data_IF_514137689010
#
_entry.id   IF_514137689010
#
_cell.length_a   1.000
_cell.length_b   1.000
_cell.length_c   1.000
_cell.angle_alpha   90.00
_cell.angle_beta   90.00
_cell.angle_gamma   90.00
#
_symmetry.space_group_name_H-M   'P 1'
#
loop_
_entity.id
_entity.type
_entity.pdbx_description
1 polymer ?
#
# COMPACT_ATOMS: atom_id res chain seq x y z
N UNK A 1 -8.20 9.24 -36.29
CA UNK A 1 -7.99 7.76 -35.92
C UNK A 1 -6.26 7.73 -36.94
N UNK A 2 -5.42 7.40 -36.09
CA UNK A 2 -5.08 5.75 -35.32
C UNK A 2 -4.06 6.13 -34.33
N UNK A 3 -4.46 5.98 -32.93
CA UNK A 3 -3.04 5.52 -32.43
C UNK A 3 -3.12 3.94 -32.22
N UNK A 4 -2.18 3.83 -32.39
CA UNK A 4 -0.99 2.52 -32.35
C UNK A 4 -1.32 1.91 -31.64
N UNK A 5 -2.60 0.46 -31.49
CA UNK A 5 -2.26 0.04 -30.29
C UNK A 5 -1.83 -1.69 -30.69
N UNK A 6 -0.69 -1.63 -31.52
CA UNK A 6 0.02 -2.98 -31.50
C UNK A 6 1.24 -3.36 -30.62
N UNK A 7 1.50 -3.27 -29.67
CA UNK A 7 1.73 -4.18 -28.31
C UNK A 7 0.72 -5.43 -27.86
N UNK A 8 0.75 -6.70 -28.34
CA UNK A 8 0.13 -7.72 -27.73
C UNK A 8 0.36 -7.44 -26.21
N UNK A 9 1.32 -7.61 -25.88
CA UNK A 9 1.75 -7.40 -24.16
C UNK A 9 1.05 -6.28 -23.31
N UNK A 10 0.62 -5.31 -23.39
CA UNK A 10 0.24 -4.41 -22.36
C UNK A 10 -1.58 -4.76 -22.11
N UNK A 11 -1.96 -5.82 -23.43
CA UNK A 11 -3.33 -6.15 -22.89
C UNK A 11 -3.91 -6.76 -21.65
N UNK A 12 -2.78 -7.60 -21.72
CA UNK A 12 -2.88 -8.66 -20.75
C UNK A 12 -2.55 -8.55 -19.48
N UNK A 13 -1.76 -7.20 -19.25
CA UNK A 13 -1.24 -6.81 -18.10
C UNK A 13 -2.74 -6.02 -17.02
N UNK A 14 -2.92 -4.88 -18.10
CA UNK A 14 -4.18 -4.16 -17.96
C UNK A 14 -5.38 -4.86 -17.66
N UNK A 15 -5.60 -6.33 -18.14
CA UNK A 15 -6.68 -7.28 -17.88
C UNK A 15 -6.69 -8.08 -16.40
N UNK A 16 -5.67 -8.29 -16.12
CA UNK A 16 -5.07 -8.83 -15.00
C UNK A 16 -5.44 -8.02 -13.79
N UNK A 17 -5.02 -6.33 -14.10
CA UNK A 17 -5.40 -5.52 -13.65
C UNK A 17 -6.57 -5.36 -13.29
N UNK A 18 -7.51 -5.13 -13.86
CA UNK A 18 -9.25 -5.43 -14.09
C UNK A 18 -10.22 -6.60 -13.34
N UNK A 19 -9.60 -7.50 -13.60
CA UNK A 19 -10.00 -9.09 -13.17
C UNK A 19 -9.95 -8.63 -11.76
N UNK A 20 -8.61 -8.68 -10.79
CA UNK A 20 -7.84 -8.36 -9.51
C UNK A 20 -8.94 -7.39 -8.81
N UNK A 21 -9.02 -5.99 -9.83
CA UNK A 21 -9.84 -5.29 -9.18
C UNK A 21 -11.45 -5.58 -8.96
N UNK A 22 -11.87 -6.48 -10.01
CA UNK A 22 -13.54 -6.90 -9.91
C UNK A 22 -13.35 -7.82 -9.36
N UNK A 23 -12.80 -8.86 -8.59
CA UNK A 23 -12.37 -9.79 -7.40
C UNK A 23 -12.35 -9.51 -6.23
N UNK A 24 -11.93 -8.10 -6.39
CA UNK A 24 -11.86 -6.90 -4.93
C UNK A 24 -13.38 -6.40 -4.37
N UNK A 25 -13.42 -5.88 -5.58
CA UNK A 25 -14.50 -4.99 -5.52
C UNK A 25 -16.04 -6.20 -5.68
N UNK A 26 -15.96 -7.45 -5.75
CA UNK A 26 -17.29 -8.19 -6.29
C UNK A 26 -16.56 -9.19 -4.77
N UNK A 27 -15.84 -9.74 -4.46
CA UNK A 27 -15.30 -10.72 -3.38
C UNK A 27 -15.34 -10.12 -1.87
N UNK A 28 -15.21 -8.88 -2.62
CA UNK A 28 -14.88 -8.36 -0.52
C UNK A 28 -15.98 -8.00 0.00
N UNK A 29 -16.99 -7.90 -0.93
CA UNK A 29 -18.27 -7.40 -0.22
C UNK A 29 -19.20 -8.45 0.22
N UNK A 30 -19.46 -9.50 0.03
CA UNK A 30 -20.15 -10.80 -0.20
C UNK A 30 -19.47 -11.64 1.41
N UNK A 31 -18.09 -11.62 1.53
CA UNK A 31 -17.81 -12.90 2.54
C UNK A 31 -16.90 -12.77 3.24
N UNK A 32 -16.81 -11.14 3.88
CA UNK A 32 -15.82 -10.65 4.84
C UNK A 32 -16.71 -9.19 5.21
N UNK A 33 -17.91 -9.34 6.53
CA UNK A 33 -19.00 -8.51 6.91
C UNK A 33 -17.87 -6.91 7.26
N UNK A 34 -17.81 -6.48 6.67
CA UNK A 34 -17.56 -5.05 6.44
C UNK A 34 -18.21 -4.42 5.61
N UNK A 35 -19.72 -4.77 6.49
CA UNK A 35 -21.34 -4.17 5.49
C UNK A 35 -22.27 -3.74 6.62
N UNK A 36 -21.87 -3.10 7.23
CA UNK A 36 -22.59 -2.83 8.35
C UNK A 36 -22.22 -1.46 8.98
N UNK A 37 -22.77 -0.04 8.87
CA UNK A 37 -22.48 0.55 9.49
C UNK A 37 -21.16 1.70 9.82
N UNK A 38 -20.64 2.53 8.41
CA UNK A 38 -20.15 3.27 8.82
C UNK A 38 -20.83 4.65 7.40
N UNK A 39 -21.64 5.51 8.48
CA UNK A 39 -22.68 6.40 7.61
C UNK A 39 -21.19 7.39 8.36
N UNK A 40 -20.98 7.93 6.85
CA UNK A 40 -20.04 9.60 7.12
C UNK A 40 -19.08 9.65 7.84
N UNK A 41 -17.82 9.43 7.17
CA UNK A 41 -16.54 10.50 8.11
C UNK A 41 -15.41 10.19 7.11
N UNK A 42 -14.83 9.46 6.12
CA UNK A 42 -13.68 9.18 5.53
C UNK A 42 -13.47 9.93 3.94
N UNK A 43 -14.59 9.22 3.31
CA UNK A 43 -15.18 9.44 1.75
C UNK A 43 -15.70 10.67 1.78
N UNK A 44 -16.50 11.30 2.60
CA UNK A 44 -16.75 13.02 2.70
C UNK A 44 -16.13 13.57 3.10
N UNK A 45 -14.73 13.66 3.99
CA UNK A 45 -13.50 14.49 4.06
C UNK A 45 -12.53 14.12 2.90
N UNK A 46 -12.39 13.67 1.71
CA UNK A 46 -11.92 13.32 0.99
C UNK A 46 -12.30 13.80 -0.30
N UNK A 47 -13.58 14.29 -0.26
CA UNK A 47 -14.81 14.45 -1.58
C UNK A 47 -15.78 15.77 -1.13
N UNK A 48 -16.24 15.98 -0.21
CA UNK A 48 -17.09 17.25 0.31
C UNK A 48 -16.74 18.55 1.07
N UNK A 49 -16.03 19.04 0.78
CA UNK A 49 -16.37 20.51 1.48
C UNK A 49 -14.75 21.70 1.01
N UNK A 50 -14.92 22.51 0.08
CA UNK A 50 -14.03 23.92 0.09
C UNK A 50 -13.05 23.55 -0.80
N UNK A 51 -13.15 22.99 -1.86
CA UNK A 51 -12.11 23.01 -3.13
C UNK A 51 -11.52 24.53 -3.60
N UNK A 52 -10.45 24.42 -2.74
CA UNK A 52 -9.85 25.80 -3.18
C UNK A 52 -8.18 26.06 -2.16
N UNK A 53 -7.54 25.95 -2.76
CA UNK A 53 -5.67 26.46 -2.17
C UNK A 53 -5.38 25.73 -0.84
N UNK A 54 -6.24 25.73 0.04
CA UNK A 54 -5.83 26.00 1.91
C UNK A 54 -5.38 24.20 2.06
N UNK A 55 -6.13 23.57 1.35
CA UNK A 55 -5.61 22.02 2.28
C UNK A 55 -4.00 21.66 2.26
N UNK A 56 -3.80 21.97 0.33
CA UNK A 56 -2.63 21.40 0.39
C UNK A 56 -1.19 22.33 1.26
N UNK A 57 -1.45 23.66 1.64
CA UNK A 57 -0.56 24.62 2.43
C UNK A 57 -0.22 24.36 3.58
N UNK A 58 -1.60 23.76 3.71
CA UNK A 58 -1.32 22.94 5.44
C UNK A 58 -0.79 21.66 5.64
N UNK A 59 -0.66 21.28 4.31
CA UNK A 59 0.26 19.51 4.34
C UNK A 59 1.61 20.47 4.02
N UNK A 60 1.85 21.37 2.95
CA UNK A 60 3.44 21.96 3.18
C UNK A 60 3.90 22.46 4.06
N UNK A 61 3.20 23.17 5.09
CA UNK A 61 3.61 23.60 6.29
C UNK A 61 4.15 22.34 7.54
N UNK A 62 3.08 21.46 7.42
CA UNK A 62 3.50 20.05 8.27
C UNK A 62 4.92 19.51 7.87
N UNK A 63 5.09 19.57 6.19
CA UNK A 63 5.85 18.77 5.84
C UNK A 63 7.60 19.65 6.42
N UNK A 64 7.20 20.93 6.42
CA UNK A 64 8.18 21.82 6.22
C UNK A 64 8.78 22.13 7.83
N UNK A 65 7.96 21.99 8.61
CA UNK A 65 7.90 21.52 10.36
C UNK A 65 8.54 20.61 10.94
N UNK A 66 8.24 19.59 9.85
CA UNK A 66 8.79 18.05 10.36
C UNK A 66 9.95 17.87 9.49
N UNK A 67 9.90 18.41 8.49
CA UNK A 67 11.90 18.36 7.73
C UNK A 67 12.51 19.43 9.06
N UNK A 68 12.12 20.53 9.29
CA UNK A 68 13.06 21.39 10.04
C UNK A 68 13.48 20.39 11.65
N UNK A 69 12.39 19.66 11.94
CA UNK A 69 12.37 18.64 13.36
C UNK A 69 13.75 17.67 12.91
N UNK A 70 13.90 16.76 11.72
CA UNK A 70 14.57 16.23 11.41
C UNK A 70 16.06 16.55 11.20
N UNK A 71 16.41 17.95 11.05
CA UNK A 71 17.32 18.56 10.67
C UNK A 71 18.09 19.18 12.10
N UNK A 72 16.66 19.21 12.67
CA UNK A 72 17.10 19.92 14.77
C UNK A 72 18.13 18.49 15.28
N UNK A 73 17.16 17.50 15.27
CA UNK A 73 17.28 15.73 15.73
C UNK A 73 17.48 14.75 14.79
N UNK A 74 17.99 14.12 14.03
CA UNK A 74 18.00 13.32 13.14
C UNK A 74 18.21 12.18 13.75
N UNK A 75 18.11 12.09 15.25
CA UNK A 75 17.71 10.61 15.97
C UNK A 75 16.09 10.62 16.22
N UNK A 76 15.40 11.67 15.92
CA UNK A 76 13.99 12.02 16.11
C UNK A 76 13.31 10.85 15.42
N UNK A 77 13.01 9.86 16.44
CA UNK A 77 11.94 8.83 15.47
C UNK A 77 10.37 9.69 15.32
N UNK A 78 10.07 10.67 16.18
CA UNK A 78 8.91 10.75 15.72
C UNK A 78 8.67 11.74 14.57
N UNK A 79 9.70 12.52 14.48
CA UNK A 79 10.02 14.04 13.22
C UNK A 79 9.96 12.96 12.54
N UNK A 80 10.61 12.04 11.93
CA UNK A 80 10.74 11.16 10.57
C UNK A 80 9.29 10.45 10.14
N UNK A 81 8.68 10.27 11.28
CA UNK A 81 7.41 9.62 10.54
C UNK A 81 6.41 10.93 10.76
N UNK A 82 6.19 11.83 11.40
CA UNK A 82 5.91 13.19 11.17
C UNK A 82 6.14 13.44 9.57
N UNK A 83 7.04 13.82 9.24
CA UNK A 83 7.66 14.07 7.88
C UNK A 83 7.30 13.21 6.73
N UNK A 84 7.50 11.72 7.29
CA UNK A 84 7.14 10.32 5.77
C UNK A 84 4.77 10.90 5.94
N UNK A 85 4.67 11.07 6.75
CA UNK A 85 2.83 10.98 7.09
C UNK A 85 2.66 12.50 6.35
N UNK A 86 2.88 13.56 6.34
CA UNK A 86 2.93 14.85 5.76
C UNK A 86 3.18 14.67 4.58
N UNK A 87 4.09 13.67 3.40
CA UNK A 87 4.65 14.19 2.68
C UNK A 87 3.70 12.91 1.87
N UNK A 88 3.19 11.33 2.30
CA UNK A 88 2.19 11.27 1.85
C UNK A 88 0.72 11.55 1.70
N UNK A 89 0.69 12.74 2.34
CA UNK A 89 -1.25 13.28 2.84
C UNK A 89 -1.05 14.32 1.30
N UNK A 90 0.39 15.09 1.65
CA UNK A 90 0.64 16.11 -0.18
C UNK A 90 0.82 15.17 -0.82
N UNK A 91 0.95 14.03 -1.33
CA UNK A 91 1.03 13.14 -2.57
C UNK A 91 -0.50 12.96 -2.70
N UNK A 92 -1.60 12.97 -1.78
CA UNK A 92 -2.69 12.11 -2.25
C UNK A 92 -3.81 13.46 -2.74
N UNK A 93 -3.35 14.75 -2.37
CA UNK A 93 -4.01 15.98 -2.89
C UNK A 93 -3.66 17.00 -4.08
N UNK A 94 -4.29 17.89 -4.20
CA UNK A 94 -4.13 18.92 -5.58
C UNK A 94 -3.59 17.90 -6.88
N UNK A 95 -2.55 18.62 -7.35
CA UNK A 95 -1.85 18.28 -8.40
C UNK A 95 -1.17 16.91 -8.08
N UNK A 96 -0.95 16.72 -7.09
CA UNK A 96 -0.18 15.21 -6.92
C UNK A 96 -1.20 14.16 -7.00
N UNK A 97 -2.39 14.45 -7.03
CA UNK A 97 -3.56 13.28 -7.12
C UNK A 97 -4.48 13.25 -8.47
N UNK A 98 -4.86 12.20 -9.14
CA UNK A 98 -6.04 12.53 -10.33
C UNK A 98 -6.71 12.09 -9.40
N UNK A 99 -7.88 12.94 -9.17
CA UNK A 99 -9.14 12.21 -9.01
C UNK A 99 -10.50 11.14 -9.83
N UNK A 100 -9.64 12.17 -11.42
CA UNK A 100 -10.43 11.41 -11.90
C UNK A 100 -10.32 9.71 -12.72
N UNK A 101 -9.01 9.59 -12.24
CA UNK A 101 -8.33 8.17 -12.59
C UNK A 101 -8.49 7.53 -11.31
N UNK A 102 -8.49 8.21 -9.68
CA UNK A 102 -7.92 7.08 -8.44
C UNK A 102 -6.58 7.31 -8.66
N UNK A 103 -5.42 7.91 -9.26
CA UNK A 103 -4.19 7.78 -9.61
C UNK A 103 -3.21 8.92 -8.66
N UNK A 104 -1.89 8.55 -8.65
CA UNK A 104 -1.01 9.64 -7.91
C UNK A 104 -0.52 9.65 -8.93
N UNK A 105 0.11 11.24 -9.69
CA UNK A 105 0.38 11.86 -10.46
C UNK A 105 2.03 11.03 -10.45
N UNK A 106 2.44 12.28 -11.47
CA UNK A 106 4.12 11.91 -11.31
C UNK A 106 4.67 13.09 -10.18
N UNK A 107 3.91 14.12 -10.32
CA UNK A 107 4.63 14.69 -8.86
C UNK A 107 4.01 14.34 -7.71
N UNK A 108 2.84 13.12 -7.27
CA UNK A 108 2.86 12.80 -6.57
C UNK A 108 3.23 11.33 -6.50
N UNK A 109 4.14 10.67 -7.57
CA UNK A 109 5.10 9.47 -6.89
C UNK A 109 6.37 10.27 -6.89
N UNK A 110 6.72 11.37 -7.05
CA UNK A 110 7.94 11.95 -6.14
C UNK A 110 7.80 12.38 -4.90
N UNK A 111 6.47 12.99 -4.70
CA UNK A 111 6.38 12.83 -3.18
C UNK A 111 6.27 11.63 -2.06
N UNK A 112 5.20 10.42 -2.86
CA UNK A 112 5.64 9.71 -2.51
C UNK A 112 6.78 8.57 -1.85
N UNK A 113 7.77 9.08 -3.01
CA UNK A 113 9.25 8.61 -2.67
C UNK A 113 10.11 9.00 -1.85
N UNK A 114 9.42 10.60 -1.99
CA UNK A 114 10.27 11.43 -0.47
C UNK A 114 9.44 11.35 0.53
N UNK A 115 7.90 10.33 1.24
CA UNK A 115 7.14 9.69 1.84
C UNK A 115 8.17 8.37 2.65
N UNK A 116 8.64 7.92 1.62
CA UNK A 116 9.19 6.78 2.01
C UNK A 116 10.35 6.49 2.18
N UNK A 117 11.36 7.69 2.09
CA UNK A 117 12.74 8.27 2.29
C UNK A 117 12.65 8.65 3.78
N UNK A 118 11.29 8.96 4.27
CA UNK A 118 11.55 9.34 5.30
C UNK A 118 10.77 8.59 6.55
N UNK A 119 10.02 7.55 5.77
CA UNK A 119 9.64 6.30 6.54
C UNK A 119 10.81 5.39 7.14
N UNK A 120 11.57 5.53 5.78
CA UNK A 120 12.76 4.46 6.10
C UNK A 120 13.83 5.35 7.10
N UNK A 121 14.29 6.24 6.98
CA UNK A 121 14.75 6.69 8.36
C UNK A 121 13.48 6.69 9.46
N UNK A 122 12.52 6.73 9.98
CA UNK A 122 11.71 6.79 11.13
C UNK A 122 12.22 5.06 11.63
N UNK A 123 11.93 3.84 10.64
CA UNK A 123 12.05 2.43 11.05
C UNK A 123 13.75 2.16 11.55
N UNK A 124 14.91 2.92 10.74
CA UNK A 124 15.97 2.92 11.27
C UNK A 124 16.16 3.60 12.79
N UNK A 125 15.70 4.48 13.19
CA UNK A 125 15.81 5.40 13.87
C UNK A 125 14.87 5.10 15.93
N UNK A 126 13.84 3.97 15.19
CA UNK A 126 12.78 3.66 16.17
C UNK A 126 13.20 2.21 16.84
N UNK A 127 12.71 2.57 17.88
CA UNK A 127 12.87 1.22 18.77
C UNK A 127 11.82 0.94 18.67
N UNK A 128 10.64 1.42 18.29
CA UNK A 128 8.72 0.52 18.22
C UNK A 128 8.55 1.21 16.94
N UNK A 129 8.56 0.83 15.80
CA UNK A 129 8.08 2.08 14.00
C UNK A 129 6.46 2.01 14.68
N UNK A 130 5.70 2.84 13.94
CA UNK A 130 4.13 3.45 14.05
C UNK A 130 3.73 2.51 13.02
N UNK A 131 2.99 1.24 13.48
CA UNK A 131 2.43 0.65 12.76
C UNK A 131 0.64 0.45 11.89
N UNK A 132 0.66 1.96 12.80
CA UNK A 132 -0.39 2.83 11.35
C UNK A 132 0.06 3.40 10.39
N UNK A 133 1.21 3.57 10.55
CA UNK A 133 2.34 4.55 9.35
C UNK A 133 3.10 3.40 8.29
N UNK A 134 3.31 2.49 8.78
CA UNK A 134 3.63 1.35 8.00
C UNK A 134 2.76 0.63 7.25
N UNK A 135 1.39 0.23 7.91
CA UNK A 135 0.51 0.13 6.16
C UNK A 135 0.09 1.13 5.84
N UNK A 136 0.57 2.59 5.61
CA UNK A 136 0.11 4.03 4.84
C UNK A 136 1.44 3.42 4.33
N UNK A 137 2.54 3.37 4.60
CA UNK A 137 3.93 3.06 3.62
C UNK A 137 3.93 1.68 2.93
N UNK A 138 3.41 0.66 3.34
CA UNK A 138 3.03 -0.74 2.53
C UNK A 138 2.27 0.11 1.58
N UNK A 139 1.05 0.53 1.24
CA UNK A 139 0.33 1.13 0.14
C UNK A 139 1.40 2.14 -0.68
N UNK A 140 1.97 3.02 0.05
CA UNK A 140 2.96 3.63 -0.90
C UNK A 140 3.92 3.04 -2.06
N UNK A 141 4.72 2.11 -1.04
CA UNK A 141 5.45 1.39 -1.62
C UNK A 141 4.70 0.67 -3.18
N UNK A 142 3.92 -0.06 -2.94
CA UNK A 142 2.81 -1.06 -3.52
C UNK A 142 2.37 0.38 -5.34
N UNK A 143 2.15 1.26 -5.09
CA UNK A 143 2.13 2.77 -5.58
C UNK A 143 3.32 3.07 -6.69
N UNK A 144 4.21 2.58 -6.23
CA UNK A 144 5.83 2.59 -6.32
C UNK A 144 6.32 1.43 -7.58
N UNK A 145 5.92 0.34 -7.25
CA UNK A 145 6.29 -1.11 -7.81
C UNK A 145 7.05 -1.33 -6.71
N UNK A 146 6.78 -1.02 -5.32
CA UNK A 146 8.24 -2.02 -4.99
C UNK A 146 7.79 -3.06 -3.69
N UNK A 147 7.54 -4.02 -4.15
CA UNK A 147 6.89 -5.05 -3.60
C UNK A 147 7.49 -5.73 -2.24
N UNK A 148 8.62 -5.77 -2.53
CA UNK A 148 9.72 -5.87 -1.13
C UNK A 148 9.71 -5.15 -0.09
N UNK A 149 9.56 -3.70 -0.44
CA UNK A 149 9.41 -2.78 0.67
C UNK A 149 8.46 -2.90 1.29
N UNK A 150 7.17 -3.17 0.46
CA UNK A 150 5.85 -3.42 0.75
C UNK A 150 5.40 -4.45 1.76
N UNK A 151 6.76 -5.31 1.61
CA UNK A 151 6.66 -6.51 2.61
C UNK A 151 7.30 -6.52 4.17
N UNK A 152 8.15 -5.76 4.13
CA UNK A 152 9.10 -5.25 5.32
C UNK A 152 8.04 -4.04 5.96
N UNK A 153 7.36 -3.45 5.25
CA UNK A 153 6.89 -2.63 6.19
C UNK A 153 5.34 -3.31 6.20
N UNK A 154 4.74 -4.55 5.85
CA UNK A 154 3.98 -5.35 6.70
C UNK A 154 3.96 -6.15 7.48
N UNK A 155 5.25 -6.72 7.97
CA UNK A 155 6.15 -7.32 8.51
C UNK A 155 5.87 -6.47 10.04
N UNK A 156 6.41 -5.26 10.20
CA UNK A 156 6.24 -4.22 11.38
C UNK A 156 4.56 -4.21 12.13
N UNK A 157 3.32 -4.55 10.81
CA UNK A 157 2.24 -4.53 10.84
C UNK A 157 2.17 -6.22 11.67
N UNK A 158 2.57 -7.08 10.91
CA UNK A 158 2.52 -8.44 11.43
C UNK A 158 3.02 -8.65 13.16
N UNK A 159 4.24 -8.09 13.51
CA UNK A 159 4.69 -8.28 14.60
C UNK A 159 3.95 -7.10 15.79
N UNK A 160 3.21 -5.66 15.25
CA UNK A 160 2.18 -5.58 15.95
C UNK A 160 0.95 -5.84 16.53
N UNK A 161 0.81 -6.38 15.44
CA UNK A 161 -0.71 -6.85 15.79
C UNK A 161 -1.09 -8.15 14.45
N UNK A 162 -0.83 -9.22 15.27
CA UNK A 162 -0.36 -10.75 14.66
C UNK A 162 -1.79 -11.21 14.19
N UNK A 163 -2.10 -10.97 13.52
CA UNK A 163 -3.83 -11.61 13.19
C UNK A 163 -3.62 -12.35 11.58
N UNK A 164 -4.48 -13.00 11.52
CA UNK A 164 -4.17 -13.92 10.00
C UNK A 164 -4.50 -13.27 9.03
N UNK A 165 -5.26 -12.02 9.00
CA UNK A 165 -5.18 -11.03 7.93
C UNK A 165 -4.54 -10.33 7.18
N UNK A 166 -3.40 -9.50 8.48
CA UNK A 166 -1.98 -9.33 7.96
C UNK A 166 -0.89 -10.36 7.97
N UNK A 167 -0.93 -11.33 8.11
CA UNK A 167 0.28 -12.21 8.00
C UNK A 167 -0.09 -12.95 6.02
N UNK A 168 -1.48 -12.74 5.93
CA UNK A 168 -2.34 -13.31 4.86
C UNK A 168 -1.27 -12.11 3.65
N UNK A 169 -1.94 -10.67 4.34
CA UNK A 169 -1.06 -9.75 3.22
C UNK A 169 0.49 -9.29 3.09
N UNK A 170 0.84 -9.86 3.95
CA UNK A 170 2.13 -10.19 4.25
C UNK A 170 2.79 -11.31 3.25
N UNK A 171 1.85 -12.82 3.03
CA UNK A 171 2.24 -13.21 1.96
C UNK A 171 2.23 -12.73 0.73
N UNK A 172 1.13 -12.32 0.53
CA UNK A 172 1.12 -11.38 -1.59
C UNK A 172 1.98 -10.84 -1.62
N UNK A 173 2.14 -9.84 -0.39
CA UNK A 173 3.59 -9.10 -0.74
C UNK A 173 4.65 -9.19 -0.69
N UNK A 174 5.05 -10.42 -0.15
CA UNK A 174 6.50 -11.02 -0.42
C UNK A 174 6.29 -12.26 -1.49
N UNK A 175 5.23 -12.61 -2.05
CA UNK A 175 5.13 -13.24 -3.35
C UNK A 175 5.28 -12.54 -4.40
N UNK A 176 4.58 -11.17 -4.66
CA UNK A 176 5.28 -10.59 -5.60
C UNK A 176 6.25 -9.86 -5.50
N UNK A 177 7.00 -9.93 -4.46
CA UNK A 177 8.14 -9.35 -4.19
C UNK A 177 9.27 -10.65 -4.68
N UNK A 178 8.78 -11.47 -5.15
CA UNK A 178 9.33 -12.94 -5.42
C UNK A 178 10.02 -13.49 -4.60
N UNK A 179 9.93 -13.50 -3.10
CA UNK A 179 10.56 -13.63 -1.53
C UNK A 179 9.62 -15.13 -1.34
N UNK A 180 9.70 -16.19 -2.19
CA UNK A 180 8.52 -17.49 -2.13
C UNK A 180 8.90 -17.56 -0.63
N UNK A 181 10.32 -18.18 0.19
CA UNK A 181 9.95 -18.24 1.43
C UNK A 181 9.55 -17.76 2.52
N UNK A 182 9.76 -16.40 2.29
CA UNK A 182 8.67 -15.20 3.40
C UNK A 182 7.31 -15.20 2.99
N UNK A 183 7.29 -15.52 1.99
CA UNK A 183 5.38 -15.63 1.92
C UNK A 183 5.23 -16.97 2.32
N UNK A 184 5.56 -18.49 1.78
CA UNK A 184 5.22 -19.50 2.56
C UNK A 184 5.27 -19.24 4.10
N UNK A 185 6.05 -18.51 4.62
CA UNK A 185 6.28 -18.51 6.24
C UNK A 185 4.67 -17.70 6.58
N UNK A 186 4.60 -16.39 6.14
CA UNK A 186 4.07 -15.43 6.22
C UNK A 186 2.23 -16.47 5.84
N UNK A 187 1.89 -17.17 5.15
CA UNK A 187 0.78 -18.20 4.38
C UNK A 187 0.55 -18.83 5.82
N UNK A 188 1.56 -20.14 6.41
CA UNK A 188 1.67 -20.66 7.60
C UNK A 188 0.57 -20.33 8.61
N UNK A 189 1.48 -18.96 8.95
CA UNK A 189 1.04 -18.13 10.06
C UNK A 189 -0.42 -17.71 10.01
N UNK A 190 -0.64 -17.57 8.37
CA UNK A 190 -1.96 -16.72 8.38
C UNK A 190 -2.99 -18.13 8.86
N UNK A 191 -2.89 -18.85 8.03
CA UNK A 191 -3.39 -20.08 7.89
C UNK A 191 -4.03 -20.69 9.61
N UNK A 192 -2.59 -20.72 10.27
CA UNK A 192 -2.78 -21.09 11.90
C UNK A 192 -3.58 -20.19 12.37
N UNK A 193 -3.47 -19.06 12.09
CA UNK A 193 -4.40 -17.81 12.88
C UNK A 193 -5.83 -18.10 12.55
N UNK A 194 -6.14 -18.67 11.49
CA UNK A 194 -7.92 -18.59 10.71
C UNK A 194 -8.75 -19.42 11.15
N UNK A 195 -9.88 -19.27 11.33
CA UNK A 195 -10.96 -20.25 11.98
C UNK A 195 -10.93 -21.30 10.89
N UNK A 196 -11.20 -22.93 11.39
CA UNK A 196 -11.04 -24.21 10.55
C UNK A 196 -12.01 -24.02 9.56
N UNK A 197 -13.20 -23.46 9.32
CA UNK A 197 -13.82 -23.28 8.31
C UNK A 197 -13.38 -22.32 7.15
N UNK A 198 -12.62 -21.28 7.31
CA UNK A 198 -12.26 -20.70 6.67
C UNK A 198 -10.22 -21.20 5.87
N UNK A 199 -10.38 -21.81 6.24
CA UNK A 199 -8.88 -21.97 6.08
C UNK A 199 -8.57 -22.60 4.72
N UNK A 200 -9.47 -23.70 4.40
CA UNK A 200 -8.82 -23.83 2.75
C UNK A 200 -9.38 -22.80 2.10
N UNK A 201 -10.39 -21.66 1.86
CA UNK A 201 -10.31 -21.01 1.00
C UNK A 201 -9.29 -20.10 1.38
N UNK A 202 -8.72 -19.76 2.16
CA UNK A 202 -7.24 -18.83 2.44
C UNK A 202 -6.21 -19.51 1.88
N UNK A 203 -5.93 -20.85 1.89
CA UNK A 203 -5.05 -21.80 1.45
C UNK A 203 -5.27 -21.22 0.14
N UNK A 204 -6.36 -21.75 -0.86
CA UNK A 204 -7.24 -21.79 -1.94
C UNK A 204 -6.35 -19.67 -2.69
N UNK A 205 -6.60 -19.11 -2.50
CA UNK A 205 -6.08 -17.39 -2.51
C UNK A 205 -4.93 -17.50 -2.01
N UNK A 206 -4.35 -17.73 -1.51
CA UNK A 206 -2.87 -17.15 -1.39
C UNK A 206 -1.74 -18.24 -1.67
N UNK A 207 -2.39 -19.53 -2.10
CA UNK A 207 -1.67 -20.35 -3.42
C UNK A 207 -2.12 -19.61 -5.16
N UNK A 208 -3.01 -19.57 -4.97
CA UNK A 208 -3.16 -18.72 -6.43
C UNK A 208 -2.11 -17.14 -6.60
N UNK A 209 -2.45 -16.83 -5.66
CA UNK A 209 -1.52 -15.28 -5.62
C UNK A 209 0.02 -15.95 -5.60
N UNK A 210 0.94 -16.84 -4.99
CA UNK A 210 1.91 -17.44 -5.56
C UNK A 210 2.10 -17.83 -6.73
N UNK A 211 1.54 -18.64 -7.44
CA UNK A 211 1.22 -18.99 -8.88
C UNK A 211 1.64 -17.84 -9.62
N UNK A 212 0.03 -16.84 -9.65
CA UNK A 212 0.69 -15.58 -10.45
C UNK A 212 1.53 -14.67 -10.31
N UNK A 213 2.50 -14.37 -9.10
CA UNK A 213 3.89 -14.06 -8.90
C UNK A 213 4.92 -14.56 -9.64
N UNK A 214 4.63 -16.21 -9.67
CA UNK A 214 6.08 -16.98 -10.28
C UNK A 214 5.54 -16.75 -12.20
N UNK A 215 4.44 -17.04 -12.05
CA UNK A 215 4.04 -16.53 -13.62
C UNK A 215 4.10 -15.63 -14.32
N UNK A 216 4.48 -14.29 -13.81
CA UNK A 216 5.04 -12.65 -14.08
C UNK A 216 6.47 -12.84 -14.16
N UNK A 217 7.08 -13.47 -12.69
CA UNK A 217 8.61 -13.58 -13.36
C UNK A 217 9.44 -14.52 -13.97
N UNK A 218 8.25 -15.83 -14.75
CA UNK A 218 9.00 -16.52 -16.32
C UNK A 218 8.76 -16.19 -17.13
N UNK A 219 7.92 -14.94 -17.34
CA UNK A 219 8.47 -14.18 -18.46
C UNK A 219 9.36 -12.82 -18.62
N UNK A 220 10.50 -12.92 -19.39
CA UNK A 220 11.67 -12.64 -19.47
C UNK A 220 11.13 -11.63 -20.75
N UNK A 221 11.02 -10.33 -20.64
CA UNK A 221 10.30 -9.84 -21.64
C UNK A 221 11.18 -10.04 -22.72
N UNK A 222 10.35 -10.29 -24.03
CA UNK A 222 10.37 -10.37 -25.80
C UNK A 222 10.28 -9.22 -26.45
#
# INVERSE_FOLDING_TARGET
>A
MLFDLRSPGRRNAIKVVYVTLALLMGGGLVLFGIGGEVSGGVVDALTGSNRGDDGSDRFREREEQALTATRADARDAAAWGELARARFQLASVGENFDPETNTFTAAGKTKLRQATEAWEKHVEVADKPDDRLAATMAQAYVELDQPAKAAEAQEIITEARPKAGAFAQLAVYAYAAGQTRRGDLARDRALELTDRDQRDDLRAQLDQARTQATQDVATPGG
#
